data_IF_194281116620
#
_entry.id   IF_194281116620
#
_cell.length_a   1.000
_cell.length_b   1.000
_cell.length_c   1.000
_cell.angle_alpha   90.00
_cell.angle_beta   90.00
_cell.angle_gamma   90.00
#
_symmetry.space_group_name_H-M   'P 1'
#
loop_
_entity.id
_entity.type
_entity.pdbx_description
1 polymer ?
#
# COMPACT_ATOMS: atom_id res chain seq x y z
N UNK A 1 -11.58 2.98 10.57
CA UNK A 1 -11.06 3.20 9.03
C UNK A 1 -10.32 4.82 9.14
N UNK A 2 -9.16 5.27 8.64
CA UNK A 2 -8.55 6.38 8.60
C UNK A 2 -7.93 6.75 7.38
N UNK A 3 -8.27 8.02 7.44
CA UNK A 3 -7.87 8.79 5.71
C UNK A 3 -6.36 9.22 6.11
N UNK A 4 -5.61 8.28 4.86
CA UNK A 4 -4.18 8.78 4.48
C UNK A 4 -4.18 10.43 4.64
N UNK A 5 -3.14 10.77 5.07
CA UNK A 5 -3.69 12.52 5.04
C UNK A 5 -1.41 13.12 4.66
N UNK A 6 -1.29 11.83 4.55
CA UNK A 6 0.74 12.20 4.12
C UNK A 6 0.03 13.09 2.53
N UNK A 7 1.13 14.21 2.48
CA UNK A 7 1.41 14.85 1.06
C UNK A 7 1.31 14.06 -0.18
N UNK A 8 0.58 13.89 -1.00
CA UNK A 8 0.64 12.97 -2.22
C UNK A 8 -0.50 12.06 -2.68
N UNK A 9 -1.42 11.70 -1.08
CA UNK A 9 -2.06 10.43 -0.99
C UNK A 9 -3.23 11.48 -1.69
N UNK A 10 -3.91 10.60 -2.49
CA UNK A 10 -5.55 10.72 -3.02
C UNK A 10 -6.49 9.84 -2.87
N UNK A 11 -7.65 9.89 -1.76
CA UNK A 11 -8.71 8.77 -1.67
C UNK A 11 -7.66 7.47 -1.26
N UNK A 12 -7.41 7.64 0.09
CA UNK A 12 -6.47 6.44 0.57
C UNK A 12 -7.29 6.56 2.38
N UNK A 13 -7.48 5.20 2.40
CA UNK A 13 -7.48 5.37 3.99
C UNK A 13 -7.00 3.65 4.05
N UNK A 14 -6.63 4.11 5.36
CA UNK A 14 -5.85 3.12 5.79
C UNK A 14 -6.37 2.50 7.40
N UNK A 15 -6.32 1.12 7.86
CA UNK A 15 -6.83 0.57 8.75
C UNK A 15 -5.34 -0.19 9.66
N UNK A 16 -5.13 -0.26 10.76
CA UNK A 16 -4.11 -0.62 11.33
C UNK A 16 -5.21 -2.21 12.20
N UNK A 17 -4.74 -3.47 11.52
CA UNK A 17 -4.80 -4.65 12.24
C UNK A 17 -4.61 -4.97 13.10
N UNK A 18 -2.78 -4.88 12.80
CA UNK A 18 -1.79 -5.09 13.87
C UNK A 18 -0.99 -4.36 14.16
N UNK A 19 -1.15 -3.52 15.46
CA UNK A 19 -0.06 -2.13 15.48
C UNK A 19 0.67 -2.99 16.40
N UNK A 20 1.56 -1.48 17.05
CA UNK A 20 2.73 -1.75 18.00
C UNK A 20 2.66 -2.11 18.69
N UNK A 21 1.19 -2.25 19.32
CA UNK A 21 0.71 -2.19 20.70
C UNK A 21 0.78 -4.35 21.07
N UNK A 22 0.50 -4.59 20.27
CA UNK A 22 -0.11 -5.92 19.82
C UNK A 22 1.10 -6.83 19.12
N UNK A 23 1.86 -6.21 17.89
CA UNK A 23 2.74 -7.10 16.98
C UNK A 23 4.28 -6.54 18.12
N UNK A 24 4.78 -7.50 17.63
CA UNK A 24 6.34 -6.87 18.26
C UNK A 24 7.25 -7.03 17.01
N UNK A 25 7.03 -7.73 15.51
CA UNK A 25 8.50 -7.15 15.40
C UNK A 25 7.76 -7.04 13.94
N UNK A 26 6.32 -6.85 13.74
CA UNK A 26 5.90 -6.24 12.28
C UNK A 26 4.35 -6.12 12.81
N UNK A 27 3.81 -4.94 11.86
CA UNK A 27 2.75 -4.57 12.01
C UNK A 27 1.94 -5.13 10.83
N UNK A 28 0.69 -5.05 10.56
CA UNK A 28 -0.52 -5.12 9.78
C UNK A 28 -1.16 -4.55 9.30
N UNK A 29 -1.17 -4.08 7.92
CA UNK A 29 -2.24 -2.71 7.84
C UNK A 29 -2.91 -2.64 6.32
N UNK A 30 -4.59 -2.55 6.43
CA UNK A 30 -5.07 -2.54 5.84
C UNK A 30 -5.45 -1.49 5.03
N UNK A 31 -5.05 -1.34 3.77
CA UNK A 31 -5.55 -0.37 2.97
C UNK A 31 -6.32 -0.42 2.04
N UNK A 32 -7.27 1.05 1.84
CA UNK A 32 -8.41 0.60 0.46
C UNK A 32 -7.83 2.32 -0.26
N UNK A 33 -8.17 2.04 -1.13
CA UNK A 33 -7.72 3.12 -2.56
C UNK A 33 -9.04 3.05 -3.29
N UNK A 34 -9.56 4.17 -3.39
CA UNK A 34 -11.14 4.38 -3.76
C UNK A 34 -10.30 4.60 -5.16
N UNK A 35 -11.66 4.80 -6.41
CA UNK A 35 -11.26 4.57 -7.47
C UNK A 35 -10.53 6.25 -8.30
N UNK A 36 -9.45 6.06 -8.73
CA UNK A 36 -8.91 7.33 -9.68
C UNK A 36 -7.68 7.82 -8.27
N UNK A 37 -7.69 6.87 -6.96
CA UNK A 37 -6.90 7.41 -5.73
C UNK A 37 -5.36 6.62 -6.31
N UNK A 38 -4.66 7.17 -5.17
CA UNK A 38 -3.27 6.73 -4.74
C UNK A 38 -2.65 6.95 -3.95
N UNK A 39 -1.34 6.10 -3.55
CA UNK A 39 -0.67 6.87 -2.32
C UNK A 39 -0.11 7.54 -3.06
N UNK A 40 1.01 8.22 -2.00
CA UNK A 40 2.23 9.60 -2.39
C UNK A 40 3.15 8.36 -2.66
N UNK A 41 4.02 9.29 -4.05
CA UNK A 41 5.08 8.11 -4.16
C UNK A 41 6.46 9.08 -3.89
N UNK A 42 6.57 7.74 -2.65
CA UNK A 42 7.66 8.32 -1.60
C UNK A 42 8.65 6.76 -1.43
N UNK A 43 9.63 6.88 -0.24
CA UNK A 43 10.29 6.11 0.03
C UNK A 43 10.55 5.84 1.66
N UNK A 44 10.84 4.71 1.51
CA UNK A 44 11.00 4.19 3.97
C UNK A 44 12.32 3.39 3.62
N UNK A 45 12.97 3.95 4.42
CA UNK A 45 13.84 3.10 4.98
C UNK A 45 13.83 1.88 5.71
N UNK A 46 12.68 1.06 5.38
CA UNK A 46 12.21 -0.38 5.40
C UNK A 46 11.48 -1.23 4.58
N UNK A 47 11.26 -2.20 4.74
CA UNK A 47 10.52 -2.96 3.28
C UNK A 47 9.12 -3.05 3.63
N UNK A 48 8.27 -3.21 2.44
CA UNK A 48 6.88 -3.38 2.46
C UNK A 48 6.60 -4.77 2.02
N UNK A 49 5.82 -5.78 2.56
CA UNK A 49 5.33 -7.14 1.86
C UNK A 49 3.86 -6.24 1.68
N UNK A 50 3.11 -7.25 0.64
CA UNK A 50 2.07 -6.41 0.19
C UNK A 50 1.48 -7.96 -0.02
N UNK A 51 -0.03 -7.89 0.33
CA UNK A 51 -0.88 -9.11 -0.40
C UNK A 51 -1.91 -8.27 -1.05
N UNK A 52 -2.63 -8.78 -2.03
CA UNK A 52 -3.75 -8.13 -3.10
C UNK A 52 -5.20 -8.33 -2.59
N UNK A 53 -5.97 -8.32 -1.97
CA UNK A 53 -7.76 -8.76 -1.63
C UNK A 53 -8.65 -8.57 -2.62
N UNK A 54 -8.63 -7.03 -3.30
CA UNK A 54 -10.04 -7.31 -3.89
C UNK A 54 -9.15 -6.08 -5.17
N UNK A 55 -10.18 -5.78 -5.77
CA UNK A 55 -10.06 -4.86 -7.25
C UNK A 55 -8.50 -5.21 -7.47
N UNK A 56 -8.61 -3.98 -8.71
CA UNK A 56 -7.28 -4.01 -9.93
C UNK A 56 -6.60 -2.36 -9.26
N UNK A 57 -5.23 -3.25 -9.42
CA UNK A 57 -4.16 -1.35 -9.29
C UNK A 57 -2.83 -2.27 -9.74
N UNK A 58 -1.74 -1.03 -9.34
CA UNK A 58 -0.68 -1.45 -9.69
C UNK A 58 0.37 -0.73 -8.87
N UNK A 59 1.38 -1.28 -8.55
CA UNK A 59 2.45 -0.19 -8.01
C UNK A 59 3.92 -0.26 -9.70
N UNK A 60 3.95 1.39 -8.93
CA UNK A 60 4.58 1.88 -9.61
C UNK A 60 5.70 2.29 -8.99
N UNK A 61 7.11 2.64 -10.02
CA UNK A 61 8.26 2.48 -9.73
C UNK A 61 8.95 4.17 -9.79
N UNK A 62 10.08 4.44 -9.61
CA UNK A 62 10.30 5.84 -9.44
C UNK A 62 10.13 6.34 -10.91
N UNK A 63 10.20 5.23 -12.38
CA UNK A 63 10.11 5.91 -13.48
C UNK A 63 8.72 5.87 -13.68
N UNK A 64 8.06 5.78 -12.95
CA UNK A 64 6.85 5.73 -13.65
C UNK A 64 6.27 4.26 -14.25
N UNK A 65 6.99 3.66 -14.27
CA UNK A 65 6.34 1.98 -14.66
C UNK A 65 5.59 1.12 -13.61
N UNK A 66 4.25 0.78 -14.15
CA UNK A 66 3.38 0.75 -13.80
C UNK A 66 3.33 -1.15 -13.65
N UNK A 67 3.41 -1.72 -12.77
CA UNK A 67 3.56 -3.84 -12.41
C UNK A 67 1.96 -3.66 -11.92
N UNK A 68 1.32 -4.34 -12.70
CA UNK A 68 -0.52 -4.97 -12.41
C UNK A 68 -0.21 -5.67 -11.36
N UNK A 69 -1.44 -5.29 -10.40
CA UNK A 69 -2.19 -6.01 -9.56
C UNK A 69 -3.09 -6.73 -9.24
N UNK A 70 -3.67 -7.84 -9.12
CA UNK A 70 -4.91 -8.56 -9.00
C UNK A 70 -5.27 -9.25 -7.82
N UNK A 71 -6.69 -9.57 -7.15
CA UNK A 71 -6.75 -10.18 -5.98
C UNK A 71 -5.72 -11.70 -6.16
N UNK A 72 -5.23 -11.90 -4.82
CA UNK A 72 -4.31 -12.93 -4.88
C UNK A 72 -2.68 -12.65 -5.16
N UNK A 73 -2.53 -11.61 -6.00
CA UNK A 73 -0.68 -10.87 -6.31
C UNK A 73 -0.35 -10.60 -4.94
N UNK A 74 1.09 -10.74 -4.97
CA UNK A 74 0.84 -9.78 -3.40
C UNK A 74 2.61 -9.39 -4.35
N UNK A 75 3.34 -8.18 -3.39
CA UNK A 75 4.47 -7.58 -4.26
C UNK A 75 5.46 -7.63 -2.86
N UNK A 76 6.51 -6.93 -3.19
CA UNK A 76 8.09 -6.91 -2.47
C UNK A 76 8.31 -5.59 -2.36
N UNK A 77 8.21 -4.91 -1.33
CA UNK A 77 8.96 -3.35 -1.81
C UNK A 77 10.30 -3.20 -1.04
N UNK A 78 11.57 -2.99 -1.85
CA UNK A 78 12.56 -2.72 -1.02
C UNK A 78 13.03 -1.74 -0.04
N UNK A 79 13.45 -1.51 1.23
CA UNK A 79 14.39 -0.16 1.75
C UNK A 79 15.06 0.70 0.30
N UNK A 80 14.38 1.70 1.18
CA UNK A 80 14.74 2.91 -0.11
C UNK A 80 13.99 2.83 -1.42
N UNK A 81 13.22 1.97 -2.00
CA UNK A 81 12.48 1.80 -2.87
C UNK A 81 11.80 2.75 -3.25
N UNK A 82 11.45 3.58 -4.22
CA UNK A 82 10.50 4.75 -4.90
C UNK A 82 9.35 3.75 -5.49
N UNK A 83 8.24 4.17 -4.64
CA UNK A 83 7.12 3.60 -4.59
C UNK A 83 5.63 4.28 -5.04
N UNK A 84 4.53 3.46 -5.45
CA UNK A 84 3.06 4.26 -5.18
C UNK A 84 2.71 3.23 -5.53
N UNK A 85 1.12 3.07 -4.78
CA UNK A 85 0.18 2.22 -5.50
C UNK A 85 -0.93 3.19 -5.76
N UNK A 86 -1.71 2.10 -7.01
CA UNK A 86 -2.88 3.19 -7.55
C UNK A 86 -3.90 2.48 -8.10
N UNK A 87 -5.03 3.38 -7.58
CA UNK A 87 -6.32 1.84 -8.28
C UNK A 87 -6.43 2.14 -9.98
N UNK A 88 -6.39 1.08 -10.63
CA UNK A 88 -6.54 1.16 -12.45
C UNK A 88 -8.05 0.98 -12.20
N UNK A 89 -8.62 0.54 -11.06
CA UNK A 89 -10.29 -0.18 -11.77
C UNK A 89 -11.14 0.75 -11.57
N UNK A 90 -12.55 0.02 -11.36
CA UNK A 90 -13.62 1.32 -10.96
C UNK A 90 -14.06 0.50 -9.66
N UNK A 91 -13.38 -0.51 -8.83
CA UNK A 91 -13.94 -0.51 -7.53
C UNK A 91 -12.90 -0.20 -6.61
N UNK A 92 -13.07 -0.48 -4.95
CA UNK A 92 -11.88 -0.30 -4.86
C UNK A 92 -10.81 -1.00 -4.57
N UNK A 93 -9.97 -0.96 -4.85
CA UNK A 93 -8.42 -1.56 -4.29
C UNK A 93 -8.08 -1.74 -3.08
N UNK A 94 -7.75 -2.94 -2.56
CA UNK A 94 -7.97 -3.13 -1.42
C UNK A 94 -6.87 -4.16 -0.89
N UNK A 95 -5.70 -4.07 -0.24
CA UNK A 95 -4.33 -4.64 -0.28
C UNK A 95 -4.01 -4.53 1.73
N UNK A 96 -3.54 -5.64 1.92
CA UNK A 96 -2.57 -5.79 3.27
C UNK A 96 -1.40 -5.33 2.81
N UNK A 97 -0.56 -4.50 3.66
CA UNK A 97 0.48 -4.42 3.47
C UNK A 97 1.72 -4.52 5.22
N UNK A 98 2.30 -5.30 5.26
CA UNK A 98 3.14 -5.91 6.35
C UNK A 98 4.10 -4.53 6.49
N UNK A 99 4.97 -4.17 7.73
CA UNK A 99 5.75 -3.39 7.64
C UNK A 99 6.87 -3.45 9.05
N UNK A 100 7.68 -3.42 8.94
CA UNK A 100 8.62 -4.17 10.34
C UNK A 100 8.32 -2.56 10.99
N UNK A 101 8.85 -3.14 12.78
CA UNK A 101 8.29 -1.94 13.82
C UNK A 101 9.84 -1.68 14.07
N UNK A 102 10.21 -0.53 14.64
CA UNK A 102 10.96 -0.01 14.72
C UNK A 102 11.89 -0.34 15.94
#
# INVERSE_FOLDING_TARGET
>A
MEDVKEEGARDVKIQWLIDEKIGRTFAMRRFTIKRGGHTPLHKHDWEHEVFVLAGEGALVDENGREYPLKPGNFAYVEPNEIHQFKNKGDEDFIFLCMIPLP
#
